data_IF_145773592771
#
_entry.id   IF_145773592771
#
_cell.length_a   1.000
_cell.length_b   1.000
_cell.length_c   1.000
_cell.angle_alpha   90.00
_cell.angle_beta   90.00
_cell.angle_gamma   90.00
#
_symmetry.space_group_name_H-M   'P 1'
#
loop_
_entity.id
_entity.type
_entity.pdbx_description
1 polymer ?
#
# COMPACT_ATOMS: atom_id res chain seq x y z
N UNK A 1 -8.68 -9.71 -2.26
CA UNK A 1 -6.92 -9.81 -3.81
C UNK A 1 -6.10 -9.70 -2.67
N UNK A 2 -4.62 -10.34 -3.12
CA UNK A 2 -3.00 -10.83 -2.84
C UNK A 2 -3.03 -8.78 -2.82
N UNK A 3 -1.59 -8.71 -1.46
CA UNK A 3 -1.43 -7.15 -2.05
C UNK A 3 -0.32 -6.99 -3.22
N UNK A 4 0.03 -8.39 -3.40
CA UNK A 4 1.09 -8.22 -4.23
C UNK A 4 0.61 -8.05 -5.83
N UNK A 5 -0.83 -8.70 -6.33
CA UNK A 5 -1.42 -8.84 -7.58
C UNK A 5 -2.06 -7.26 -7.45
N UNK A 6 -2.47 -6.56 -6.35
CA UNK A 6 -3.09 -5.16 -6.29
C UNK A 6 -1.79 -3.89 -6.85
N UNK A 7 -0.91 -4.54 -6.51
CA UNK A 7 0.23 -3.71 -5.97
C UNK A 7 0.65 -3.68 -7.47
N UNK A 8 0.76 -4.73 -8.73
CA UNK A 8 1.22 -5.39 -10.16
C UNK A 8 -0.08 -4.53 -10.67
N UNK A 9 -1.34 -4.98 -10.63
CA UNK A 9 -2.59 -4.27 -10.97
C UNK A 9 -2.52 -2.76 -11.18
N UNK A 10 -2.02 -1.85 -9.71
CA UNK A 10 -1.94 -0.31 -10.35
C UNK A 10 -1.11 -0.08 -10.70
N UNK A 11 -0.06 -0.37 -10.35
CA UNK A 11 1.37 -0.01 -11.70
C UNK A 11 1.60 0.30 -13.25
N UNK A 12 0.55 -0.24 -13.89
CA UNK A 12 0.34 -0.04 -15.38
C UNK A 12 -0.12 1.66 -15.24
N UNK A 13 -1.29 2.18 -14.18
CA UNK A 13 -1.62 3.10 -14.28
C UNK A 13 -1.56 4.33 -13.62
N UNK A 14 0.18 4.02 -13.07
CA UNK A 14 0.83 5.17 -12.28
C UNK A 14 2.05 5.54 -13.53
N UNK A 15 1.57 7.01 -13.74
CA UNK A 15 1.00 7.92 -12.97
C UNK A 15 -0.72 8.09 -13.72
N UNK A 16 -1.18 8.12 -12.77
CA UNK A 16 -2.83 8.50 -12.76
C UNK A 16 -3.11 10.10 -13.93
N UNK A 17 -3.63 9.67 -14.70
CA UNK A 17 -4.04 11.17 -15.64
C UNK A 17 -5.32 11.73 -14.88
N UNK A 18 -5.68 11.44 -13.82
CA UNK A 18 -6.53 12.51 -12.49
C UNK A 18 -7.23 11.41 -11.64
N UNK A 19 -7.40 12.33 -10.30
CA UNK A 19 -8.64 11.70 -9.04
C UNK A 19 -9.61 10.54 -9.46
N UNK A 20 -10.26 11.02 -10.46
CA UNK A 20 -11.30 10.52 -11.01
C UNK A 20 -10.75 8.50 -11.80
N UNK A 21 -9.88 8.82 -12.57
CA UNK A 21 -8.91 7.88 -12.90
C UNK A 21 -8.42 6.66 -11.81
N UNK A 22 -7.67 7.42 -10.56
CA UNK A 22 -7.73 6.14 -9.46
C UNK A 22 -9.39 5.76 -8.51
N UNK A 23 -9.91 6.81 -8.83
CA UNK A 23 -11.29 6.07 -8.79
C UNK A 23 -12.13 5.28 -8.78
N UNK A 24 -11.53 5.61 -10.26
CA UNK A 24 -12.42 4.54 -11.11
C UNK A 24 -11.75 2.86 -11.34
N UNK A 25 -9.93 2.95 -11.05
CA UNK A 25 -9.49 2.06 -10.30
C UNK A 25 -9.95 1.35 -9.23
N UNK A 26 -9.93 2.53 -8.23
CA UNK A 26 -10.42 1.58 -6.48
C UNK A 26 -11.31 0.96 -7.01
N UNK A 27 -12.90 1.68 -7.97
CA UNK A 27 -14.00 0.91 -7.71
C UNK A 27 -14.06 -0.41 -8.45
N UNK A 28 -12.87 -0.75 -8.64
CA UNK A 28 -12.88 -2.45 -9.47
C UNK A 28 -12.57 -3.23 -7.84
N UNK A 29 -12.36 -2.76 -6.88
CA UNK A 29 -11.85 -3.57 -5.94
C UNK A 29 -12.71 -3.34 -4.94
N UNK A 30 -13.23 -4.57 -3.88
CA UNK A 30 -14.10 -4.10 -2.67
C UNK A 30 -13.06 -3.55 -1.49
N UNK A 31 -13.64 -2.83 -0.58
CA UNK A 31 -13.03 -1.74 0.68
C UNK A 31 -11.86 -2.19 0.86
N UNK A 32 -11.61 -3.79 1.61
CA UNK A 32 -10.84 -4.09 2.18
C UNK A 32 -9.20 -4.33 1.67
N UNK A 33 -9.29 -4.37 0.04
CA UNK A 33 -8.65 -4.36 -0.84
C UNK A 33 -7.78 -2.63 -1.44
N UNK A 34 -8.88 -1.76 -1.25
CA UNK A 34 -8.27 -0.39 -1.44
C UNK A 34 -7.93 0.27 -0.23
N UNK A 35 -8.20 -0.25 1.10
CA UNK A 35 -7.52 -0.31 2.12
C UNK A 35 -6.19 -0.80 2.10
N UNK A 36 -6.08 -1.55 1.92
CA UNK A 36 -4.72 -2.90 1.85
C UNK A 36 -3.64 -2.06 0.82
N UNK A 37 -3.98 -1.43 -0.37
CA UNK A 37 -3.27 -0.61 -0.95
C UNK A 37 -3.11 0.78 -0.62
N UNK A 38 -3.97 1.52 -0.12
CA UNK A 38 -3.97 2.25 1.17
C UNK A 38 -2.16 2.35 2.26
N UNK A 39 -2.50 1.42 2.70
CA UNK A 39 -1.91 0.73 3.75
C UNK A 39 -0.36 0.56 3.23
N UNK A 40 -0.13 -0.17 2.15
CA UNK A 40 1.11 -0.57 1.50
C UNK A 40 1.55 0.58 0.83
N UNK A 41 1.29 1.46 0.62
CA UNK A 41 1.67 3.04 0.08
C UNK A 41 2.46 3.49 1.52
N UNK A 42 1.54 3.72 2.19
CA UNK A 42 1.99 4.77 3.70
C UNK A 42 3.35 3.74 4.42
N UNK A 43 2.84 2.36 4.43
CA UNK A 43 4.10 1.96 4.69
C UNK A 43 5.55 1.79 4.18
N UNK A 44 4.78 1.83 2.49
CA UNK A 44 6.63 2.02 2.09
C UNK A 44 7.35 3.45 1.69
N UNK A 45 6.29 4.13 2.03
CA UNK A 45 6.88 5.51 2.23
C UNK A 45 7.44 6.15 3.09
N UNK A 46 7.12 5.33 4.51
CA UNK A 46 7.87 5.58 6.04
C UNK A 46 9.29 4.56 5.83
N UNK A 47 8.94 3.66 4.96
CA UNK A 47 10.56 2.81 4.92
C UNK A 47 10.99 2.43 3.10
N UNK A 48 10.86 3.72 2.60
CA UNK A 48 11.31 4.22 1.26
C UNK A 48 12.97 4.17 1.40
N UNK A 49 13.96 4.28 1.92
CA UNK A 49 15.36 4.57 2.61
C UNK A 49 15.52 3.32 3.27
N UNK A 50 14.39 2.45 3.42
CA UNK A 50 15.13 0.94 4.12
C UNK A 50 15.26 -0.39 3.03
N UNK A 51 16.01 -1.40 3.71
CA UNK A 51 15.97 -2.66 3.15
C UNK A 51 14.84 -3.52 3.44
N UNK A 52 14.33 -3.51 5.22
CA UNK A 52 13.75 -4.68 5.97
C UNK A 52 13.13 -3.36 6.40
N UNK A 53 12.04 -3.95 7.12
CA UNK A 53 10.88 -3.43 8.26
C UNK A 53 11.61 -2.67 9.64
N UNK A 54 10.95 -1.00 10.05
CA UNK A 54 11.86 -0.64 10.94
C UNK A 54 11.62 -1.44 12.34
N UNK A 55 12.67 -1.36 12.93
CA UNK A 55 12.37 -2.39 14.24
C UNK A 55 11.23 -1.74 15.53
N UNK A 56 11.03 -0.25 15.63
CA UNK A 56 9.71 0.17 15.48
C UNK A 56 8.45 -1.03 15.65
N UNK A 57 8.70 -1.20 13.98
CA UNK A 57 7.41 -2.45 12.82
C UNK A 57 7.46 -3.51 12.95
N UNK A 58 8.94 -4.09 13.86
CA UNK A 58 8.99 -5.32 13.70
C UNK A 58 7.85 -6.02 14.40
N UNK A 59 7.72 -5.62 15.55
CA UNK A 59 6.85 -6.07 16.41
C UNK A 59 5.52 -6.44 15.95
N UNK A 60 5.04 -5.28 15.48
CA UNK A 60 3.63 -5.56 15.00
C UNK A 60 3.54 -6.60 13.23
N UNK A 61 4.70 -6.62 13.05
CA UNK A 61 4.91 -7.38 11.40
C UNK A 61 5.09 -9.48 12.16
N UNK A 62 5.46 -9.16 13.03
CA UNK A 62 6.00 -10.60 13.51
C UNK A 62 4.65 -11.25 14.47
N UNK A 63 3.93 -10.11 15.38
CA UNK A 63 2.29 -10.22 15.67
C UNK A 63 1.11 -10.60 14.82
N UNK A 64 1.47 -10.47 14.07
CA UNK A 64 0.56 -10.10 12.79
C UNK A 64 -0.22 -8.93 12.86
N UNK A 65 -0.48 -7.85 13.84
CA UNK A 65 -1.18 -6.54 13.58
C UNK A 65 -0.80 -5.96 12.80
N UNK A 66 0.88 -5.85 12.22
CA UNK A 66 0.73 -5.06 10.89
C UNK A 66 -0.32 -6.16 9.96
N UNK A 67 -1.28 -5.43 9.08
CA UNK A 67 -2.25 -5.75 8.85
C UNK A 67 -2.45 -5.24 6.94
N UNK A 68 -3.46 -5.68 6.47
CA UNK A 68 -4.23 -4.56 5.20
C UNK A 68 -5.06 -3.66 5.41
N UNK A 69 -5.77 -3.47 6.76
CA UNK A 69 -6.62 -2.69 7.45
C UNK A 69 -5.82 -1.73 8.32
N UNK A 70 -4.43 -1.40 7.90
CA UNK A 70 -3.80 -0.55 9.06
C UNK A 70 -4.33 0.80 8.89
N UNK A 71 -5.04 1.07 7.77
CA UNK A 71 -5.33 2.80 7.74
C UNK A 71 -6.66 2.58 7.85
N UNK A 72 -7.27 1.48 7.90
CA UNK A 72 -8.83 1.38 8.30
C UNK A 72 -9.26 2.10 9.14
N UNK A 73 -9.27 3.35 9.23
CA UNK A 73 -10.11 3.79 10.33
C UNK A 73 -9.37 5.34 10.81
N UNK A 74 -7.83 5.67 10.12
CA UNK A 74 -7.16 6.83 9.80
C UNK A 74 -7.44 7.57 8.84
N UNK A 75 -7.85 7.00 7.45
CA UNK A 75 -7.79 7.65 6.14
C UNK A 75 -9.42 7.09 5.93
N UNK A 76 -9.99 8.50 5.57
CA UNK A 76 -11.70 7.90 5.01
C UNK A 76 -11.58 7.32 3.57
N UNK A 77 -12.10 6.30 2.96
CA UNK A 77 -12.64 5.27 2.11
C UNK A 77 -12.09 7.00 0.64
N UNK A 78 -13.18 8.02 0.94
CA UNK A 78 -13.24 9.28 -0.08
C UNK A 78 -12.29 9.56 -0.05
N UNK A 79 -11.19 9.64 0.22
CA UNK A 79 -9.54 10.15 0.13
C UNK A 79 -8.94 9.11 -0.63
N UNK A 80 -8.99 7.65 -0.90
CA UNK A 80 -8.05 7.15 -1.42
C UNK A 80 -7.86 7.28 -3.03
N UNK A 81 -8.75 7.74 -3.62
CA UNK A 81 -8.41 7.87 -5.04
C UNK A 81 -7.37 9.30 -4.86
N UNK A 82 -8.11 10.30 -4.28
CA UNK A 82 -7.30 11.47 -3.99
C UNK A 82 -5.84 11.41 -3.52
N UNK A 83 -5.39 10.63 -2.37
CA UNK A 83 -4.20 10.03 -2.16
C UNK A 83 -2.79 9.20 -3.44
N UNK A 84 -3.83 8.53 -3.76
CA UNK A 84 -3.13 7.79 -4.87
C UNK A 84 -2.78 8.25 -6.08
N UNK A 85 -3.60 10.25 -6.76
CA UNK A 85 -3.55 10.98 -7.49
C UNK A 85 -2.05 12.41 -7.12
N UNK A 86 -2.14 12.42 -5.61
CA UNK A 86 -1.82 13.17 -5.08
C UNK A 86 -0.37 12.63 -4.88
N UNK A 87 -0.39 11.46 -4.83
CA UNK A 87 1.51 10.77 -4.39
C UNK A 87 1.89 10.44 -6.01
N UNK A 88 0.93 10.26 -6.95
CA UNK A 88 1.45 9.68 -8.18
C UNK A 88 2.88 9.25 -8.74
N UNK A 89 4.01 10.32 -8.61
CA UNK A 89 5.02 10.23 -9.29
C UNK A 89 5.81 9.04 -7.76
N UNK A 90 5.43 9.45 -7.23
CA UNK A 90 6.33 8.69 -5.96
C UNK A 90 5.65 7.11 -5.45
N UNK A 91 4.37 6.54 -6.12
CA UNK A 91 3.76 5.50 -6.02
C UNK A 91 4.68 4.20 -6.37
N UNK A 92 5.47 4.42 -7.89
CA UNK A 92 6.26 3.03 -7.70
C UNK A 92 6.79 3.24 -6.59
N UNK A 93 7.68 4.28 -6.17
CA UNK A 93 8.92 4.58 -5.19
C UNK A 93 8.46 3.89 -3.70
N UNK A 94 7.16 4.27 -3.74
CA UNK A 94 6.83 3.23 -2.43
C UNK A 94 6.49 2.23 -2.46
N UNK A 95 5.69 1.62 -3.31
CA UNK A 95 5.10 0.01 -3.59
C UNK A 95 6.55 -0.83 -3.53
N UNK A 96 7.42 -0.25 -4.29
CA UNK A 96 8.76 -1.05 -4.36
C UNK A 96 9.38 -1.08 -3.07
N UNK A 97 9.46 0.20 -2.15
CA UNK A 97 9.88 -0.01 -0.52
C UNK A 97 9.17 -1.14 0.23
N UNK A 98 7.41 -0.93 0.12
CA UNK A 98 7.01 -1.73 0.52
C UNK A 98 7.21 -3.28 0.48
N UNK A 99 7.22 -3.97 -0.74
CA UNK A 99 7.67 -5.17 -0.93
C UNK A 99 9.03 -5.60 -0.81
N UNK A 100 10.09 -4.31 -1.32
CA UNK A 100 11.63 -4.72 -0.67
C UNK A 100 11.97 -4.78 1.19
N UNK A 101 10.73 -3.98 1.37
CA UNK A 101 10.98 -4.11 3.11
C UNK A 101 10.42 -5.55 3.72
N UNK A 102 9.22 -5.84 3.47
CA UNK A 102 8.51 -7.03 3.96
C UNK A 102 9.37 -8.23 3.09
N UNK A 103 10.17 -8.06 2.36
CA UNK A 103 10.81 -9.12 1.95
C UNK A 103 12.19 -9.63 2.04
N UNK A 104 12.56 -8.19 2.59
CA UNK A 104 13.92 -8.06 3.63
C UNK A 104 13.79 -8.57 4.73
N UNK A 105 12.44 -8.12 5.89
CA UNK A 105 11.97 -8.83 6.96
C UNK A 105 11.52 -10.29 7.01
N UNK A 106 11.47 -10.79 6.08
CA UNK A 106 10.97 -12.51 5.92
C UNK A 106 9.18 -12.33 6.24
N UNK A 107 8.46 -11.22 6.27
CA UNK A 107 6.89 -11.47 6.40
C UNK A 107 5.92 -11.81 5.26
N UNK A 108 5.55 -13.07 5.88
CA UNK A 108 4.54 -13.93 4.78
C UNK A 108 3.16 -12.27 4.14
N UNK A 109 3.34 -11.77 3.01
CA UNK A 109 2.67 -11.02 2.79
C UNK A 109 1.00 -11.25 2.08
N UNK A 110 1.14 -13.06 2.24
CA UNK A 110 -0.01 -13.91 1.86
C UNK A 110 -1.53 -13.61 3.02
N UNK A 111 -1.27 -13.37 3.96
CA UNK A 111 -1.69 -12.55 5.32
C UNK A 111 -2.42 -11.27 5.41
N UNK A 112 -1.26 -10.26 4.28
CA UNK A 112 -1.49 -8.93 3.90
C UNK A 112 -3.00 -8.75 3.65
#
# INVERSE_FOLDING_TARGET
MHIDDLIFAVRPLIPFGSEAEAQIFLDGYETGDQVALISALYFGRSHIHYNEVGEDYKGYLFSGEMNRFWEGGNVSEEEFAKILYEKNTNLHAYYDAFLRCTDGSGYDRSKY
#
